data_IF_572959195637
#
_entry.id   IF_572959195637
#
_cell.length_a   1.000
_cell.length_b   1.000
_cell.length_c   1.000
_cell.angle_alpha   90.00
_cell.angle_beta   90.00
_cell.angle_gamma   90.00
#
_symmetry.space_group_name_H-M   'P 1'
#
loop_
_entity.id
_entity.type
_entity.pdbx_description
1 polymer ?
#
# COMPACT_ATOMS: atom_id res chain seq x y z
N UNK A 1 20.22 0.40 50.75
CA UNK A 1 20.27 -0.46 50.69
C UNK A 1 20.93 -0.96 49.41
N UNK A 2 21.79 -1.33 49.14
CA UNK A 2 22.57 -1.96 48.05
C UNK A 2 22.01 -3.38 47.29
N UNK A 3 21.49 -4.18 46.64
CA UNK A 3 22.42 -4.44 45.52
C UNK A 3 21.76 -5.04 44.36
N UNK A 4 23.21 -4.85 43.54
CA UNK A 4 23.18 -5.19 41.93
C UNK A 4 23.53 -6.43 41.91
N UNK A 5 23.23 -7.16 41.09
CA UNK A 5 23.93 -8.75 40.50
C UNK A 5 24.17 -8.65 39.20
N UNK A 6 24.43 -8.90 38.30
CA UNK A 6 25.40 -9.00 36.94
C UNK A 6 24.69 -10.34 36.19
N UNK A 7 25.35 -10.45 35.21
CA UNK A 7 24.47 -11.41 33.79
C UNK A 7 25.54 -12.50 33.54
N UNK A 8 24.56 -13.54 32.54
CA UNK A 8 25.17 -14.79 32.48
C UNK A 8 24.86 -14.66 30.68
N UNK A 9 26.28 -14.48 30.26
CA UNK A 9 26.75 -15.21 29.14
C UNK A 9 26.37 -16.30 28.56
N UNK A 10 26.69 -16.63 27.09
CA UNK A 10 26.29 -17.62 25.86
C UNK A 10 27.03 -19.23 26.22
N UNK A 11 25.68 -20.07 26.00
CA UNK A 11 26.41 -21.43 25.48
C UNK A 11 25.94 -21.64 24.42
N UNK A 12 26.99 -21.79 23.48
CA UNK A 12 26.61 -22.26 22.39
C UNK A 12 26.70 -23.98 22.09
N UNK A 13 25.87 -24.49 21.90
CA UNK A 13 25.76 -26.43 21.51
C UNK A 13 25.46 -26.92 20.19
N UNK A 14 26.40 -27.08 19.38
CA UNK A 14 26.60 -28.03 18.06
C UNK A 14 25.58 -29.30 18.29
N UNK A 15 24.44 -29.27 17.87
CA UNK A 15 24.02 -30.77 17.00
C UNK A 15 23.25 -30.70 15.80
N UNK A 16 23.52 -31.78 15.40
CA UNK A 16 23.93 -32.49 13.80
C UNK A 16 22.90 -32.85 13.13
N UNK A 17 22.09 -32.60 12.22
CA UNK A 17 21.40 -33.45 11.07
C UNK A 17 20.67 -34.68 11.27
N UNK A 18 19.71 -35.36 11.30
CA UNK A 18 19.61 -36.40 9.83
C UNK A 18 18.27 -36.67 9.81
N UNK A 19 17.91 -37.00 8.64
CA UNK A 19 17.42 -36.91 7.33
C UNK A 19 16.03 -37.73 7.03
N UNK A 20 15.59 -37.51 5.73
CA UNK A 20 13.92 -37.43 4.73
C UNK A 20 13.46 -38.72 4.71
N UNK A 21 11.88 -38.22 4.82
CA UNK A 21 10.96 -39.46 4.11
C UNK A 21 9.69 -39.37 5.03
N UNK A 22 8.58 -39.30 4.28
CA UNK A 22 7.23 -39.30 3.97
C UNK A 22 6.11 -39.12 4.75
N UNK A 23 5.25 -38.66 4.14
CA UNK A 23 3.63 -38.71 4.32
C UNK A 23 2.78 -38.25 5.10
N UNK A 24 1.85 -37.25 4.87
CA UNK A 24 0.99 -36.94 5.46
C UNK A 24 -0.59 -37.12 6.67
N UNK A 25 -1.09 -36.31 6.97
CA UNK A 25 -2.24 -35.93 7.40
C UNK A 25 -2.49 -34.65 7.71
N UNK A 26 -3.49 -33.97 7.23
CA UNK A 26 -3.74 -32.32 7.82
C UNK A 26 -4.75 -32.64 8.68
N UNK A 27 -4.07 -32.04 10.22
CA UNK A 27 -4.71 -31.38 11.65
C UNK A 27 -5.02 -30.16 12.24
N UNK A 28 -5.64 -29.30 11.48
CA UNK A 28 -5.41 -27.59 11.71
C UNK A 28 -5.71 -27.43 13.31
N UNK A 29 -4.41 -27.08 13.93
CA UNK A 29 -4.67 -26.15 15.39
C UNK A 29 -3.61 -25.30 15.29
N UNK A 30 -4.80 -24.61 15.81
CA UNK A 30 -4.08 -22.98 16.04
C UNK A 30 -2.75 -22.76 16.94
N UNK A 31 -1.95 -22.00 16.50
CA UNK A 31 -0.30 -21.55 17.03
C UNK A 31 0.35 -21.08 16.10
N UNK A 32 0.98 -19.88 16.27
CA UNK A 32 2.17 -19.10 16.44
C UNK A 32 2.48 -18.63 15.26
N UNK A 33 2.82 -17.68 14.96
CA UNK A 33 3.57 -16.57 14.29
C UNK A 33 5.20 -17.17 13.56
N UNK A 34 5.33 -17.60 12.64
CA UNK A 34 6.31 -17.53 11.67
C UNK A 34 6.95 -16.20 10.64
N UNK A 35 8.47 -16.50 11.01
CA UNK A 35 9.43 -15.33 10.85
C UNK A 35 9.54 -15.27 8.89
N UNK A 36 9.52 -14.27 8.38
CA UNK A 36 10.16 -13.85 6.91
C UNK A 36 11.80 -14.34 6.80
N UNK A 37 12.35 -15.27 5.76
CA UNK A 37 13.43 -15.36 5.53
C UNK A 37 14.26 -14.79 4.09
N UNK A 38 14.92 -13.36 4.76
CA UNK A 38 15.87 -12.83 3.65
C UNK A 38 17.11 -13.32 3.85
N UNK A 39 17.81 -13.86 3.26
CA UNK A 39 19.08 -14.34 2.96
C UNK A 39 20.08 -13.75 3.84
N UNK A 40 20.30 -14.54 4.93
CA UNK A 40 21.89 -14.04 5.68
C UNK A 40 22.31 -13.41 6.76
N UNK A 41 21.28 -12.64 7.34
CA UNK A 41 21.65 -11.90 8.66
C UNK A 41 20.38 -12.65 9.97
N UNK A 42 21.03 -12.90 10.84
CA UNK A 42 20.60 -13.92 12.14
C UNK A 42 20.18 -12.29 12.99
N UNK A 43 18.72 -12.20 13.20
CA UNK A 43 18.46 -11.04 14.22
C UNK A 43 17.44 -12.13 15.36
N UNK A 44 17.21 -11.41 16.07
CA UNK A 44 16.59 -11.71 17.75
C UNK A 44 15.44 -11.32 17.89
N UNK A 45 14.77 -12.29 18.07
CA UNK A 45 13.10 -12.13 18.64
C UNK A 45 12.60 -10.84 19.85
N UNK A 46 11.82 -9.91 19.15
CA UNK A 46 11.01 -9.71 20.10
C UNK A 46 10.07 -10.55 20.06
N UNK A 47 9.09 -10.87 20.97
CA UNK A 47 8.26 -11.79 21.11
C UNK A 47 7.15 -10.87 21.50
N UNK A 48 5.68 -10.49 20.83
CA UNK A 48 4.40 -10.23 21.42
C UNK A 48 3.78 -10.30 22.51
N UNK A 49 4.04 -10.08 23.43
CA UNK A 49 2.87 -10.65 24.27
C UNK A 49 1.50 -10.09 24.25
N UNK A 50 0.89 -11.54 23.83
CA UNK A 50 -0.98 -11.30 23.63
C UNK A 50 -0.79 -11.29 25.51
N UNK A 51 -1.54 -10.00 25.61
CA UNK A 51 -2.13 -10.05 27.15
C UNK A 51 -4.04 -9.31 27.00
N UNK A 52 -4.30 -10.27 27.26
CA UNK A 52 -5.87 -10.55 27.32
C UNK A 52 -6.53 -9.16 28.49
N UNK A 53 -6.91 -8.07 27.47
CA UNK A 53 -7.20 -6.64 28.13
C UNK A 53 -8.65 -7.04 28.59
N UNK A 54 -9.38 -7.09 29.93
CA UNK A 54 -10.47 -6.90 30.22
C UNK A 54 -10.92 -5.60 30.26
N UNK A 55 -12.06 -5.24 29.40
CA UNK A 55 -12.10 -3.93 29.07
C UNK A 55 -13.51 -4.03 30.39
N UNK A 56 -12.99 -2.55 31.26
CA UNK A 56 -14.33 -2.50 32.40
C UNK A 56 -14.54 -0.75 31.29
N UNK A 57 -15.94 -0.47 31.45
CA UNK A 57 -16.18 0.21 30.92
C UNK A 57 -15.73 1.82 31.13
N UNK A 58 -15.58 2.12 30.51
CA UNK A 58 -14.99 4.13 30.49
C UNK A 58 -15.69 4.93 29.47
N UNK A 59 -16.66 5.34 29.98
CA UNK A 59 -17.35 5.91 29.40
C UNK A 59 -16.49 7.35 28.19
N UNK A 60 -16.65 7.07 26.78
CA UNK A 60 -16.04 7.95 25.96
C UNK A 60 -16.62 9.56 26.19
N UNK A 61 -15.61 10.29 26.71
CA UNK A 61 -15.17 11.54 26.94
C UNK A 61 -14.77 12.07 25.75
N UNK A 62 -16.19 12.66 24.95
CA UNK A 62 -16.21 13.51 23.35
C UNK A 62 -15.11 14.84 23.69
N UNK A 63 -13.86 14.76 23.74
CA UNK A 63 -13.25 15.89 23.26
C UNK A 63 -13.00 16.22 21.78
N UNK A 64 -14.06 16.97 21.56
CA UNK A 64 -14.39 17.68 19.85
C UNK A 64 -13.40 18.51 19.37
N UNK A 65 -11.80 18.53 19.97
CA UNK A 65 -10.93 19.65 19.65
C UNK A 65 -10.09 18.72 18.01
N UNK A 66 -10.65 20.08 17.42
CA UNK A 66 -9.54 19.26 15.94
C UNK A 66 -8.19 19.05 16.19
N UNK A 67 -8.24 17.79 15.77
CA UNK A 67 -6.60 17.33 16.36
C UNK A 67 -5.30 17.92 15.58
N UNK A 68 -5.02 19.03 15.88
CA UNK A 68 -3.81 20.04 15.38
C UNK A 68 -2.50 19.01 15.33
N UNK A 69 -1.40 19.31 14.41
CA UNK A 69 -0.46 19.34 14.43
C UNK A 69 0.77 18.78 15.68
N UNK A 70 0.17 20.50 16.75
CA UNK A 70 0.49 20.77 17.58
C UNK A 70 0.47 19.62 18.82
N UNK A 71 -1.14 19.53 18.70
CA UNK A 71 -1.17 18.30 20.15
C UNK A 71 -1.05 17.05 19.74
N UNK A 72 -0.79 16.49 18.33
CA UNK A 72 -0.29 15.19 17.89
C UNK A 72 1.27 15.45 18.81
N UNK A 73 2.20 16.26 18.02
CA UNK A 73 3.69 16.46 18.15
C UNK A 73 3.70 16.49 20.05
N UNK A 74 3.00 17.26 20.82
CA UNK A 74 3.18 17.02 21.82
C UNK A 74 2.50 15.17 22.25
N UNK A 75 1.78 14.62 21.78
CA UNK A 75 1.32 13.61 22.58
C UNK A 75 2.44 12.15 22.09
N UNK A 76 2.48 12.85 20.85
CA UNK A 76 3.51 11.60 20.34
C UNK A 76 4.63 11.54 19.77
N UNK A 77 5.13 12.80 19.68
CA UNK A 77 6.39 13.27 19.10
C UNK A 77 7.60 12.82 19.38
N UNK A 78 8.70 12.40 18.78
CA UNK A 78 10.12 11.82 19.52
C UNK A 78 10.97 12.24 18.57
N UNK A 79 12.14 11.74 19.03
CA UNK A 79 13.28 11.75 18.09
C UNK A 79 13.06 10.94 16.80
N UNK A 80 13.30 11.44 15.53
CA UNK A 80 12.99 10.96 14.74
C UNK A 80 11.29 10.43 14.22
N UNK A 81 10.47 10.69 15.23
CA UNK A 81 9.05 11.35 14.23
C UNK A 81 9.04 12.83 14.80
N UNK A 82 8.09 13.58 13.68
CA UNK A 82 7.64 14.66 14.06
C UNK A 82 6.28 14.78 13.56
N UNK A 83 5.57 15.63 13.98
CA UNK A 83 4.07 16.03 13.23
C UNK A 83 4.08 17.41 12.91
N UNK A 84 3.90 17.60 11.94
CA UNK A 84 4.10 19.22 11.21
C UNK A 84 2.69 19.40 10.50
N UNK A 85 2.64 20.70 9.89
CA UNK A 85 1.31 21.25 9.45
C UNK A 85 2.22 21.39 7.86
N UNK A 86 1.00 20.83 7.14
CA UNK A 86 1.44 20.90 5.83
C UNK A 86 0.11 21.06 4.81
N UNK A 87 -0.05 22.76 5.34
CA UNK A 87 -0.80 23.47 4.19
C UNK A 87 -2.46 23.53 4.71
N UNK A 88 -2.50 23.27 6.16
CA UNK A 88 -3.59 23.52 7.05
C UNK A 88 -4.05 21.69 7.35
N UNK A 89 -3.03 20.82 6.85
CA UNK A 89 -3.65 19.53 6.79
C UNK A 89 -2.40 18.74 7.99
N UNK A 90 -2.68 18.08 8.95
CA UNK A 90 -1.92 17.27 9.87
C UNK A 90 -0.93 16.37 9.15
N UNK A 91 0.35 16.37 9.02
CA UNK A 91 1.38 15.51 8.36
C UNK A 91 2.46 14.69 9.66
N UNK A 92 2.65 13.89 9.37
CA UNK A 92 3.70 13.08 10.17
C UNK A 92 4.98 13.08 9.41
N UNK A 93 6.20 13.14 9.73
CA UNK A 93 7.60 13.04 9.23
C UNK A 93 8.34 11.83 10.40
N UNK A 94 8.83 11.07 9.76
CA UNK A 94 9.05 9.86 9.93
C UNK A 94 11.12 10.12 9.40
N UNK A 95 12.20 10.16 10.26
CA UNK A 95 13.51 10.32 10.09
C UNK A 95 14.02 9.30 10.41
N UNK A 96 15.39 8.65 10.04
CA UNK A 96 16.54 7.92 10.67
C UNK A 96 17.89 8.38 10.80
N UNK A 97 18.58 8.20 11.60
CA UNK A 97 19.86 8.53 11.36
C UNK A 97 20.50 8.79 10.01
N UNK A 98 20.22 7.24 9.43
CA UNK A 98 20.92 7.08 8.13
C UNK A 98 20.60 8.37 6.82
N UNK A 99 19.89 9.40 7.66
CA UNK A 99 19.44 10.60 6.63
C UNK A 99 17.75 10.31 6.22
N UNK A 100 17.38 8.81 5.52
CA UNK A 100 16.10 8.00 4.77
C UNK A 100 15.03 8.57 5.71
N UNK A 101 13.93 9.20 4.84
CA UNK A 101 12.83 9.82 5.82
C UNK A 101 11.52 9.48 4.89
N UNK A 102 10.35 9.62 5.55
CA UNK A 102 8.86 9.24 4.81
C UNK A 102 7.97 10.22 5.53
N UNK A 103 7.59 11.05 4.37
CA UNK A 103 6.38 11.91 5.06
C UNK A 103 4.43 11.72 4.88
N UNK A 104 3.48 11.35 5.83
CA UNK A 104 2.83 10.99 5.75
C UNK A 104 1.73 11.78 6.28
N UNK A 105 0.19 12.76 5.28
CA UNK A 105 -0.76 13.11 5.87
C UNK A 105 -2.20 12.16 6.38
N UNK A 106 -2.33 13.13 7.48
CA UNK A 106 -2.38 11.76 8.51
C UNK A 106 -4.26 11.92 7.70
N UNK A 107 -4.95 12.85 7.52
CA UNK A 107 -6.34 12.80 7.47
C UNK A 107 -7.08 11.63 6.16
N UNK A 108 -5.78 11.20 5.24
CA UNK A 108 -6.22 10.50 4.27
C UNK A 108 -5.18 8.85 4.55
N UNK A 109 -4.26 9.00 5.80
CA UNK A 109 -3.58 7.80 5.46
C UNK A 109 -2.40 7.96 4.11
N UNK A 110 -2.22 9.15 3.58
CA UNK A 110 -1.17 9.02 2.56
C UNK A 110 -0.11 9.31 2.64
N UNK A 111 1.38 8.80 2.07
CA UNK A 111 2.41 8.52 2.20
C UNK A 111 2.56 9.68 0.67
N UNK A 112 3.15 10.63 1.19
CA UNK A 112 3.77 12.02 0.10
C UNK A 112 5.08 11.81 -0.21
N UNK A 113 5.88 11.15 0.61
CA UNK A 113 6.80 11.45 0.52
C UNK A 113 8.15 10.04 0.89
N UNK A 114 8.99 9.74 0.37
CA UNK A 114 9.80 8.94 0.76
C UNK A 114 11.13 8.98 0.50
N UNK A 115 12.21 9.38 1.07
CA UNK A 115 13.51 9.78 0.51
C UNK A 115 14.40 8.31 0.96
N UNK A 116 14.90 7.82 0.07
CA UNK A 116 15.89 6.97 0.64
C UNK A 116 17.35 7.56 0.76
N UNK A 117 18.05 6.89 1.45
CA UNK A 117 20.00 7.21 0.79
C UNK A 117 19.84 5.70 0.28
N UNK A 118 20.78 6.34 -0.75
CA UNK A 118 20.91 5.75 -2.11
C UNK A 118 22.63 4.83 -1.97
N UNK A 119 22.68 4.01 -2.65
CA UNK A 119 24.16 3.76 -2.78
C UNK A 119 25.35 4.46 -2.42
N UNK A 120 25.09 5.65 -3.51
CA UNK A 120 26.23 6.34 -3.57
C UNK A 120 25.83 7.62 -3.05
N UNK A 121 25.55 7.21 -1.25
CA UNK A 121 25.36 8.38 -0.23
C UNK A 121 24.24 9.85 -0.61
N UNK A 122 23.99 9.63 -1.54
CA UNK A 122 23.19 10.47 -2.27
C UNK A 122 21.83 10.47 -1.29
N UNK A 123 20.87 11.30 -1.56
CA UNK A 123 19.06 11.43 -0.96
C UNK A 123 18.54 11.50 -1.94
N UNK A 124 17.34 10.27 -2.45
CA UNK A 124 16.79 10.49 -3.36
C UNK A 124 14.91 10.29 -3.48
N UNK A 125 14.36 10.94 -3.66
CA UNK A 125 13.28 10.67 -3.85
C UNK A 125 12.81 9.99 -4.41
N UNK A 126 11.94 8.75 -4.17
CA UNK A 126 11.59 7.66 -4.30
C UNK A 126 10.01 7.73 -4.95
N UNK A 127 8.76 8.60 -4.21
CA UNK A 127 7.70 8.46 -4.56
C UNK A 127 7.64 9.77 -5.39
N UNK A 128 6.79 9.64 -6.32
CA UNK A 128 5.98 10.76 -7.33
C UNK A 128 4.97 11.78 -6.21
N UNK A 129 5.32 13.03 -6.28
CA UNK A 129 3.85 13.51 -4.94
C UNK A 129 3.59 14.65 -6.02
N UNK A 130 2.18 15.16 -6.52
CA UNK A 130 2.12 16.83 -6.88
C UNK A 130 0.89 17.21 -6.27
N UNK A 131 1.53 18.54 -5.08
CA UNK A 131 0.45 19.30 -4.81
C UNK A 131 -0.59 19.93 -6.22
N UNK A 132 -1.90 19.79 -5.99
CA UNK A 132 -2.59 20.73 -6.88
C UNK A 132 -3.30 21.87 -5.86
N UNK A 133 -3.14 22.72 -6.28
CA UNK A 133 -3.46 24.37 -5.67
C UNK A 133 -4.78 24.21 -6.22
N UNK A 134 -5.80 23.64 -6.15
CA UNK A 134 -7.25 24.01 -6.51
C UNK A 134 -7.49 25.60 -6.09
N UNK A 135 -7.74 25.87 -7.07
CA UNK A 135 -7.49 27.70 -6.78
C UNK A 135 -9.31 28.41 -6.14
N UNK A 136 -9.94 28.11 -5.46
CA UNK A 136 -11.22 28.02 -4.91
C UNK A 136 -10.91 27.12 -3.57
N UNK A 137 -10.13 26.59 -2.75
CA UNK A 137 -10.38 25.69 -1.85
C UNK A 137 -9.29 26.16 -0.78
N UNK A 138 -9.65 26.27 0.36
CA UNK A 138 -8.47 26.38 1.63
C UNK A 138 -7.60 24.74 1.68
N UNK A 139 -8.39 23.82 1.00
CA UNK A 139 -7.49 22.74 1.45
C UNK A 139 -6.85 22.18 0.40
N UNK A 140 -5.20 22.31 0.16
CA UNK A 140 -4.88 21.62 -0.74
C UNK A 140 -4.67 20.26 -1.01
N UNK A 141 -5.00 19.57 -1.97
CA UNK A 141 -5.14 18.64 -2.70
C UNK A 141 -3.37 17.80 -3.08
N UNK A 142 -3.28 16.59 -2.24
CA UNK A 142 -1.83 16.32 -2.83
C UNK A 142 -2.62 14.77 -3.86
N UNK A 143 -2.06 14.88 -5.12
CA UNK A 143 -1.94 13.61 -6.01
C UNK A 143 -0.59 12.46 -5.53
N UNK A 144 -0.60 11.87 -5.53
CA UNK A 144 0.11 10.27 -6.13
C UNK A 144 0.88 9.95 -4.63
N UNK A 145 2.06 9.72 -4.48
CA UNK A 145 2.19 8.78 -3.15
C UNK A 145 2.34 7.32 -3.33
N UNK A 146 2.00 7.30 -1.67
CA UNK A 146 1.65 5.77 -1.54
C UNK A 146 0.21 6.29 -1.29
N UNK A 147 -1.18 5.65 -1.89
CA UNK A 147 -2.55 5.63 -2.00
C UNK A 147 -3.18 4.30 -1.73
N UNK A 148 -4.14 4.15 -0.39
CA UNK A 148 -5.22 3.47 0.14
C UNK A 148 -6.43 3.34 -1.10
N UNK A 149 -6.78 2.15 -1.60
CA UNK A 149 -8.79 2.23 -1.94
C UNK A 149 -8.71 1.00 -1.41
N UNK A 150 -9.97 0.79 -1.08
CA UNK A 150 -10.86 0.26 -0.37
C UNK A 150 -12.20 0.55 -0.94
N UNK A 151 -13.13 -0.58 -1.29
CA UNK A 151 -14.55 -0.24 -1.76
C UNK A 151 -15.08 -1.73 -1.44
N UNK A 152 -16.29 -1.74 -0.69
CA UNK A 152 -17.28 -2.96 -1.06
C UNK A 152 -17.91 -3.73 -2.07
N UNK A 153 -18.09 -4.46 -2.65
CA UNK A 153 -18.24 -4.95 -3.54
C UNK A 153 -19.93 -4.84 -4.01
N UNK A 154 -20.82 -4.90 -3.11
CA UNK A 154 -21.86 -4.51 -3.41
C UNK A 154 -22.62 -3.45 -3.57
N UNK A 155 -21.58 -2.02 -3.36
CA UNK A 155 -22.19 -0.88 -4.23
C UNK A 155 -21.21 0.10 -4.25
N UNK A 156 -21.15 0.06 -5.59
CA UNK A 156 -19.96 0.78 -6.37
C UNK A 156 -19.94 2.58 -5.56
N UNK A 157 -20.63 2.79 -5.18
CA UNK A 157 -20.40 4.68 -4.42
C UNK A 157 -20.40 4.26 -3.34
N UNK A 158 -19.86 3.06 -2.55
CA UNK A 158 -19.63 3.02 -1.18
C UNK A 158 -17.97 2.93 -1.23
N UNK A 159 -16.91 3.75 -1.66
CA UNK A 159 -15.87 4.06 -1.48
C UNK A 159 -15.46 3.58 0.26
N UNK A 160 -14.76 2.83 0.69
CA UNK A 160 -14.68 2.20 2.32
C UNK A 160 -12.98 3.42 2.80
N UNK A 161 -12.47 3.49 1.63
CA UNK A 161 -11.39 4.23 2.10
C UNK A 161 -10.86 4.93 0.61
N UNK A 162 -10.62 6.50 0.66
CA UNK A 162 -10.42 7.34 1.62
C UNK A 162 -11.36 7.94 2.17
N UNK A 163 -12.72 7.56 1.49
CA UNK A 163 -14.19 8.42 2.22
C UNK A 163 -14.69 7.97 3.46
N UNK A 164 -13.85 7.19 4.43
CA UNK A 164 -14.50 6.74 5.27
C UNK A 164 -15.24 7.66 6.58
N UNK A 165 -16.31 7.09 6.92
CA UNK A 165 -16.66 7.66 7.81
C UNK A 165 -16.67 8.66 9.19
N UNK A 166 -15.30 7.81 9.30
CA UNK A 166 -14.56 8.28 10.37
C UNK A 166 -13.14 8.93 10.41
N UNK A 167 -12.50 9.69 10.46
CA UNK A 167 -11.21 10.58 10.57
C UNK A 167 -10.42 9.12 10.80
N UNK A 168 -8.75 9.24 10.31
CA UNK A 168 -7.69 8.58 10.78
C UNK A 168 -7.11 8.97 11.91
N UNK A 169 -7.15 7.73 12.99
CA UNK A 169 -6.22 8.41 14.41
C UNK A 169 -4.93 7.76 13.93
N UNK A 170 -3.95 8.66 14.93
CA UNK A 170 -2.91 8.20 15.56
C UNK A 170 -3.16 7.29 16.78
N UNK A 171 -2.83 5.57 16.97
CA UNK A 171 -3.35 4.93 17.81
C UNK A 171 -1.61 5.17 18.90
N UNK A 172 -0.51 4.74 17.56
CA UNK A 172 0.76 4.55 18.56
C UNK A 172 1.75 4.77 17.25
N UNK A 173 3.51 5.09 18.17
CA UNK A 173 4.31 5.31 17.22
C UNK A 173 5.13 4.78 18.00
N UNK A 174 6.45 4.22 17.70
CA UNK A 174 7.46 3.69 17.90
C UNK A 174 8.68 4.23 16.85
N UNK A 175 9.91 4.16 18.01
CA UNK A 175 11.03 4.86 17.34
C UNK A 175 12.31 4.16 17.84
N UNK A 176 13.01 3.76 16.93
CA UNK A 176 14.76 3.28 17.26
C UNK A 176 15.24 4.11 15.99
N UNK A 177 15.84 5.48 16.26
CA UNK A 177 16.07 6.12 14.99
C UNK A 177 17.43 5.47 14.35
N UNK A 178 18.44 4.78 15.07
CA UNK A 178 19.24 3.80 14.14
C UNK A 178 19.01 2.51 13.80
N UNK A 179 17.62 2.54 13.89
CA UNK A 179 16.89 1.36 13.01
C UNK A 179 15.74 1.26 12.62
N UNK A 180 14.88 1.80 12.85
CA UNK A 180 13.67 2.12 12.50
C UNK A 180 12.61 3.00 13.08
N UNK A 181 11.86 3.58 12.26
CA UNK A 181 10.84 4.60 13.10
C UNK A 181 9.10 4.09 12.13
N UNK A 182 8.08 4.02 13.54
CA UNK A 182 7.09 3.22 12.70
C UNK A 182 5.94 4.02 13.43
N UNK A 183 4.79 4.38 12.55
CA UNK A 183 3.61 5.38 12.90
C UNK A 183 2.35 4.11 12.50
N UNK A 184 1.74 4.08 13.48
CA UNK A 184 0.73 3.11 13.74
C UNK A 184 -0.98 4.31 13.54
N UNK A 185 -1.98 3.98 12.37
CA UNK A 185 -3.27 4.52 12.23
C UNK A 185 -4.22 3.73 12.52
N UNK A 186 -5.47 4.36 13.21
CA UNK A 186 -6.62 3.42 12.79
C UNK A 186 -7.38 4.52 12.79
N UNK A 187 -8.61 3.42 11.82
CA UNK A 187 -9.92 4.46 11.43
C UNK A 187 -10.84 3.01 11.52
N UNK A 188 -12.03 3.90 11.16
CA UNK A 188 -13.48 3.07 11.69
C UNK A 188 -14.10 3.16 10.49
N UNK A 189 -14.78 2.56 9.63
CA UNK A 189 -16.10 2.27 8.89
C UNK A 189 -16.91 2.05 9.52
N UNK A 190 -17.74 2.83 9.53
CA UNK A 190 -19.43 2.01 10.44
C UNK A 190 -20.54 2.15 8.81
N UNK A 191 -21.65 1.38 8.70
CA UNK A 191 -22.56 1.93 8.00
C UNK A 191 -23.13 2.87 7.94
N UNK A 192 -23.54 3.60 6.33
CA UNK A 192 -24.37 5.17 6.81
C UNK A 192 -25.95 4.48 7.12
N UNK A 193 -26.54 4.74 7.80
CA UNK A 193 -27.73 4.64 8.02
C UNK A 193 -28.77 5.25 6.94
N UNK A 194 -28.35 4.56 5.77
CA UNK A 194 -29.44 5.06 5.00
C UNK A 194 -30.90 4.26 4.11
N UNK A 195 -31.62 4.50 4.32
CA UNK A 195 -33.30 3.96 4.21
C UNK A 195 -33.19 3.04 2.58
N UNK A 196 -33.33 1.68 2.57
CA UNK A 196 -32.96 0.69 1.70
C UNK A 196 -31.80 0.00 1.53
N UNK A 197 -30.48 0.51 2.23
CA UNK A 197 -29.46 -0.49 2.25
C UNK A 197 -29.27 -1.85 3.25
N UNK A 198 -29.02 -2.53 2.73
CA UNK A 198 -28.48 -3.71 3.44
C UNK A 198 -27.78 -3.47 4.82
N UNK A 199 -27.33 -3.85 5.74
CA UNK A 199 -26.67 -3.55 6.83
C UNK A 199 -24.79 -3.85 6.46
N UNK A 200 -24.46 -2.49 6.20
CA UNK A 200 -23.24 -2.78 6.37
C UNK A 200 -22.53 -3.49 7.27
N UNK A 201 -21.21 -4.49 7.37
CA UNK A 201 -20.72 -4.71 8.65
C UNK A 201 -19.43 -3.46 8.47
N UNK A 202 -19.39 -3.71 9.96
CA UNK A 202 -18.43 -2.47 10.72
C UNK A 202 -16.89 -2.75 10.31
N UNK A 203 -16.13 -2.21 9.65
CA UNK A 203 -14.76 -2.70 9.90
C UNK A 203 -13.80 -1.56 10.68
N UNK A 204 -12.73 -2.40 10.82
CA UNK A 204 -11.72 -1.53 11.82
C UNK A 204 -10.90 -1.45 10.66
N UNK A 205 -9.88 0.09 10.02
CA UNK A 205 -8.80 -0.58 9.49
C UNK A 205 -7.61 0.38 10.49
N UNK A 206 -6.37 -0.94 10.30
CA UNK A 206 -5.37 -0.45 11.39
C UNK A 206 -4.29 0.21 10.21
N UNK A 207 -3.40 1.02 10.27
CA UNK A 207 -2.18 1.71 8.82
C UNK A 207 -0.97 1.38 9.79
N UNK A 208 -0.10 0.94 9.49
CA UNK A 208 0.94 0.59 10.27
C UNK A 208 2.08 0.93 8.78
N UNK A 209 2.66 2.18 9.10
CA UNK A 209 3.99 2.45 8.33
C UNK A 209 5.26 2.46 9.17
N UNK A 210 6.35 1.54 8.30
CA UNK A 210 7.96 1.29 9.03
C UNK A 210 8.51 1.62 7.94
N UNK A 211 9.45 2.85 8.57
CA UNK A 211 10.60 3.37 7.86
C UNK A 211 12.07 2.32 8.39
N UNK A 212 12.46 1.92 7.28
CA UNK A 212 14.07 0.81 7.87
C UNK A 212 14.82 2.05 7.45
N UNK A 213 15.97 1.46 7.54
CA UNK A 213 17.12 2.06 7.06
C UNK A 213 17.14 2.02 5.01
N UNK A 214 16.97 1.06 4.57
CA UNK A 214 17.11 0.62 3.22
C UNK A 214 15.30 0.16 2.45
N UNK A 215 14.43 0.58 3.31
CA UNK A 215 13.27 0.11 3.12
C UNK A 215 12.08 1.14 3.63
N UNK A 216 10.64 0.92 3.05
CA UNK A 216 9.17 1.53 3.54
C UNK A 216 8.50 0.35 3.67
N UNK A 217 8.25 -0.04 4.74
CA UNK A 217 7.15 -0.71 4.79
C UNK A 217 5.61 -0.46 5.33
N UNK A 218 4.46 -0.85 4.34
CA UNK A 218 3.13 -0.19 4.79
C UNK A 218 2.48 -1.54 4.76
N UNK A 219 1.91 -1.58 6.05
CA UNK A 219 0.90 -2.60 6.29
C UNK A 219 -0.25 -2.06 6.81
N UNK A 220 -1.86 -2.56 6.29
CA UNK A 220 -2.84 -2.84 6.65
C UNK A 220 -3.53 -4.25 6.83
N UNK A 221 -3.91 -3.63 8.26
CA UNK A 221 -4.84 -4.64 9.26
C UNK A 221 -6.31 -4.19 9.07
N UNK A 222 -7.47 -5.07 8.13
CA UNK A 222 -8.53 -5.07 8.39
C UNK A 222 -9.70 -5.98 9.39
N UNK A 223 -10.35 -5.80 10.33
CA UNK A 223 -10.78 -6.28 11.45
C UNK A 223 -12.20 -6.24 10.91
N UNK A 224 -13.41 -7.01 10.92
CA UNK A 224 -14.71 -6.80 10.74
C UNK A 224 -15.47 -6.80 12.28
N UNK A 225 -15.43 -5.75 12.86
CA UNK A 225 -15.69 -5.64 14.13
C UNK A 225 -17.15 -5.95 14.22
N UNK A 226 -17.98 -5.83 12.90
CA UNK A 226 -19.27 -5.77 13.30
C UNK A 226 -20.16 -7.78 13.11
N UNK A 227 -21.44 -7.62 13.09
CA UNK A 227 -22.03 -9.12 13.61
C UNK A 227 -22.22 -9.83 12.03
N UNK A 228 -22.14 -9.10 10.71
CA UNK A 228 -22.06 -9.45 9.33
C UNK A 228 -21.25 -9.26 8.64
N UNK A 229 -21.04 -10.71 7.32
CA UNK A 229 -19.66 -10.50 6.44
C UNK A 229 -19.54 -9.45 5.92
N UNK A 230 -18.53 -8.46 5.59
CA UNK A 230 -18.41 -7.89 4.77
C UNK A 230 -17.72 -8.57 3.31
N UNK A 231 -17.80 -8.19 2.36
CA UNK A 231 -17.27 -8.51 0.76
C UNK A 231 -16.51 -6.97 0.95
N UNK A 232 -15.37 -6.95 0.43
CA UNK A 232 -14.63 -5.92 0.21
C UNK A 232 -13.42 -6.40 -1.23
N UNK A 233 -13.19 -5.42 -2.24
CA UNK A 233 -11.56 -4.92 -2.87
C UNK A 233 -11.22 -4.07 -2.21
N UNK A 234 -9.48 -4.07 -2.04
CA UNK A 234 -8.48 -3.03 -2.52
C UNK A 234 -7.63 -3.06 -2.90
N UNK A 235 -6.41 -2.32 -2.31
CA UNK A 235 -5.06 -1.71 -3.27
C UNK A 235 -4.29 -1.10 -2.32
N UNK A 236 -3.06 -1.06 -2.23
CA UNK A 236 -1.92 0.01 -1.88
C UNK A 236 -1.27 0.04 -3.12
N UNK A 237 -1.34 1.50 -3.53
CA UNK A 237 -0.89 2.00 -4.69
C UNK A 237 0.39 2.91 -4.46
N UNK A 238 1.69 2.77 -5.02
CA UNK A 238 2.68 3.52 -4.59
C UNK A 238 3.30 4.22 -6.20
N UNK A 239 2.86 4.79 -6.15
CA UNK A 239 3.48 6.03 -6.98
C UNK A 239 4.48 6.23 -7.73
N UNK A 240 5.14 5.77 -7.84
CA UNK A 240 7.11 5.51 -7.77
C UNK A 240 7.95 6.84 -8.94
N UNK A 241 8.47 7.35 -8.85
CA UNK A 241 9.04 8.79 -9.41
C UNK A 241 9.93 8.06 -10.16
N UNK A 242 9.71 8.15 -11.79
CA UNK A 242 11.10 7.52 -12.28
C UNK A 242 11.78 8.63 -13.74
N UNK A 243 13.02 8.64 -14.06
CA UNK A 243 13.17 9.72 -15.28
C UNK A 243 12.17 10.11 -16.12
N UNK A 244 11.79 8.49 -16.95
CA UNK A 244 10.91 8.67 -18.39
C UNK A 244 9.89 7.17 -17.90
N UNK A 245 8.58 7.20 -18.19
CA UNK A 245 8.09 5.68 -18.14
C UNK A 245 9.01 4.67 -19.30
N UNK A 246 8.73 5.40 -20.46
CA UNK A 246 9.90 4.48 -21.04
C UNK A 246 11.21 4.14 -20.61
N UNK A 247 11.94 4.69 -19.88
CA UNK A 247 12.82 4.33 -19.03
C UNK A 247 12.81 3.75 -17.90
N UNK A 248 11.40 2.80 -17.36
CA UNK A 248 11.52 2.24 -16.56
C UNK A 248 10.69 0.90 -16.94
N UNK A 249 11.29 -0.19 -16.07
CA UNK A 249 11.36 -2.21 -16.03
C UNK A 249 10.68 -2.53 -14.68
N UNK A 250 9.39 -3.29 -15.11
CA UNK A 250 9.83 -4.49 -14.18
C UNK A 250 10.58 -5.67 -14.76
N UNK A 251 11.20 -6.13 -13.49
CA UNK A 251 12.19 -7.56 -13.80
C UNK A 251 11.37 -8.44 -12.84
N UNK A 252 11.32 -9.97 -13.25
CA UNK A 252 11.02 -10.73 -12.90
C UNK A 252 9.11 -11.49 -12.85
N UNK A 253 9.21 -10.79 -13.31
CA UNK A 253 7.26 -10.64 -13.98
C UNK A 253 7.09 -11.95 -15.02
N UNK A 254 7.96 -12.33 -15.67
CA UNK A 254 7.88 -13.50 -16.39
C UNK A 254 7.44 -14.22 -16.38
N UNK A 255 6.36 -14.92 -17.60
CA UNK A 255 5.68 -16.35 -17.38
C UNK A 255 4.45 -16.14 -15.90
N UNK A 256 4.20 -15.05 -15.77
CA UNK A 256 3.34 -14.73 -15.14
C UNK A 256 1.88 -14.03 -15.70
N UNK A 257 0.63 -14.01 -15.65
CA UNK A 257 -0.10 -13.82 -16.25
C UNK A 257 -0.57 -12.62 -15.83
N UNK A 258 -1.36 -11.61 -16.83
CA UNK A 258 -1.76 -10.34 -16.87
C UNK A 258 -3.00 -9.99 -17.30
N UNK A 259 -3.69 -9.03 -17.61
CA UNK A 259 -4.25 -8.83 -18.20
C UNK A 259 -4.25 -7.23 -18.68
N UNK A 260 -5.14 -6.83 -19.52
CA UNK A 260 -4.51 -5.16 -20.08
C UNK A 260 -5.94 -4.57 -19.71
N UNK A 261 -6.21 -3.55 -18.68
CA UNK A 261 -7.63 -2.80 -18.48
C UNK A 261 -8.08 -1.73 -19.17
N UNK A 262 -7.39 -1.63 -20.83
CA UNK A 262 -8.26 -0.50 -21.68
C UNK A 262 -7.83 0.77 -21.36
N UNK A 263 -7.54 1.19 -22.55
CA UNK A 263 -7.39 2.93 -22.51
C UNK A 263 -8.41 3.76 -22.35
N UNK A 264 -8.49 4.36 -21.22
CA UNK A 264 -9.92 5.27 -21.03
C UNK A 264 -9.33 6.63 -20.79
N UNK A 265 -9.72 7.82 -21.23
CA UNK A 265 -9.38 9.14 -21.27
C UNK A 265 -9.91 9.57 -19.85
N UNK A 266 -9.16 9.03 -19.03
CA UNK A 266 -8.97 9.43 -17.42
C UNK A 266 -9.05 10.97 -17.31
N UNK A 267 -9.40 12.49 -17.04
CA UNK A 267 -8.85 13.53 -16.61
C UNK A 267 -8.93 13.49 -14.95
N UNK A 268 -7.62 14.23 -14.32
CA UNK A 268 -6.87 14.11 -13.51
C UNK A 268 -6.52 12.49 -12.95
N UNK A 269 -5.83 11.68 -13.09
CA UNK A 269 -5.61 10.75 -12.62
C UNK A 269 -5.01 10.63 -11.66
N UNK A 270 -5.77 9.57 -10.55
CA UNK A 270 -5.42 8.81 -9.81
C UNK A 270 -5.26 7.14 -9.92
N UNK A 271 -4.51 6.44 -9.58
CA UNK A 271 -4.80 5.04 -9.59
C UNK A 271 -5.99 4.39 -9.08
N UNK A 272 -6.08 5.04 -8.23
CA UNK A 272 -7.45 4.30 -7.45
C UNK A 272 -8.79 4.90 -8.47
N UNK A 273 -8.69 5.42 -9.50
CA UNK A 273 -9.74 5.53 -10.51
C UNK A 273 -9.31 4.69 -11.31
N UNK A 274 -8.05 4.30 -12.04
CA UNK A 274 -8.26 2.89 -12.56
C UNK A 274 -8.52 1.82 -11.96
N UNK A 275 -8.33 1.47 -10.48
CA UNK A 275 -9.20 0.44 -9.86
C UNK A 275 -10.51 0.27 -9.85
N UNK A 276 -11.12 1.76 -9.71
CA UNK A 276 -12.39 2.23 -9.84
C UNK A 276 -13.38 1.57 -10.89
N UNK A 277 -12.45 1.31 -12.01
CA UNK A 277 -12.61 1.11 -13.42
C UNK A 277 -12.26 -0.56 -13.65
N UNK A 278 -11.75 -0.84 -12.87
CA UNK A 278 -11.14 -2.10 -12.56
C UNK A 278 -12.71 -3.14 -11.83
N UNK A 279 -13.31 -2.21 -10.52
CA UNK A 279 -14.36 -2.59 -9.86
C UNK A 279 -15.96 -2.37 -10.56
N UNK A 280 -15.49 -2.02 -11.80
CA UNK A 280 -17.26 -2.26 -12.51
C UNK A 280 -17.75 -3.42 -12.83
N UNK A 281 -18.70 -3.66 -12.10
CA UNK A 281 -19.60 -5.26 -12.36
C UNK A 281 -19.17 -5.69 -14.24
N UNK A 282 -18.88 -6.73 -14.00
CA UNK A 282 -19.09 -7.48 -15.33
C UNK A 282 -20.61 -8.07 -16.18
N UNK A 283 -20.73 -7.29 -16.78
CA UNK A 283 -22.08 -7.74 -17.92
C UNK A 283 -23.49 -6.64 -17.43
N UNK A 284 -22.87 -5.14 -16.71
CA UNK A 284 -24.11 -4.34 -16.70
C UNK A 284 -24.13 -4.06 -18.28
N UNK A 285 -25.31 -3.85 -18.94
CA UNK A 285 -25.71 -3.07 -19.74
C UNK A 285 -25.55 -1.69 -20.07
N UNK A 286 -24.95 -0.90 -20.66
CA UNK A 286 -24.87 0.48 -20.70
C UNK A 286 -25.85 1.41 -20.44
N UNK A 287 -26.73 1.46 -19.28
CA UNK A 287 -27.80 2.00 -19.10
C UNK A 287 -27.31 3.63 -19.24
N UNK A 288 -27.31 4.32 -20.25
CA UNK A 288 -27.19 5.65 -20.79
C UNK A 288 -28.72 6.00 -22.23
N UNK A 289 -29.75 6.42 -21.97
CA UNK A 289 -31.07 6.88 -22.54
C UNK A 289 -30.52 8.38 -22.86
N UNK A 290 -30.12 8.54 -23.79
CA UNK A 290 -30.23 9.46 -24.90
C UNK A 290 -29.23 10.04 -26.09
N UNK A 291 -30.08 9.57 -27.28
CA UNK A 291 -29.24 10.56 -28.47
C UNK A 291 -28.58 9.99 -28.87
N UNK A 292 -30.02 9.30 -30.59
CA UNK A 292 -29.07 8.55 -31.75
C UNK A 292 -28.02 9.49 -32.10
N UNK A 293 -26.90 9.41 -32.46
CA UNK A 293 -26.35 10.01 -34.16
C UNK A 293 -26.02 8.51 -34.55
N UNK A 294 -26.72 9.22 -35.45
CA UNK A 294 -25.96 7.95 -37.00
C UNK A 294 -24.90 7.79 -37.26
N UNK A 295 -24.77 6.11 -37.36
CA UNK A 295 -23.55 5.65 -37.99
C UNK A 295 -23.56 5.87 -39.20
N UNK A 296 -22.10 6.53 -39.30
CA UNK A 296 -21.41 6.51 -40.11
C UNK A 296 -20.80 5.29 -40.23
N UNK A 297 -20.83 4.79 -41.40
CA UNK A 297 -19.99 3.46 -42.08
C UNK A 297 -18.86 3.58 -42.57
N UNK A 298 -17.62 3.21 -42.60
CA UNK A 298 -16.50 3.10 -43.02
C UNK A 298 -15.29 2.92 -42.17
N UNK A 299 -15.28 1.71 -42.22
CA UNK A 299 -13.36 1.20 -41.93
C UNK A 299 -12.68 1.28 -40.59
N UNK A 300 -12.94 1.15 -39.49
CA UNK A 300 -12.05 0.79 -38.31
C UNK A 300 -12.63 0.04 -37.35
N UNK A 301 -13.26 -0.96 -37.99
CA UNK A 301 -13.49 -2.08 -37.32
C UNK A 301 -12.61 -3.29 -37.33
N UNK A 302 -10.94 -2.75 -36.88
CA UNK A 302 -10.06 -3.73 -36.62
C UNK A 302 -9.18 -3.38 -35.29
N UNK A 303 -9.63 -2.73 -34.40
CA UNK A 303 -8.80 -2.37 -33.29
C UNK A 303 -10.02 -2.36 -32.09
N UNK A 304 -11.09 -3.21 -31.95
CA UNK A 304 -11.73 -3.52 -30.82
C UNK A 304 -11.43 -4.54 -30.37
N UNK A 305 -10.84 -5.42 -29.33
CA UNK A 305 -10.84 -6.28 -28.33
C UNK A 305 -9.48 -7.09 -28.41
N UNK A 306 -8.44 -6.54 -28.07
CA UNK A 306 -7.39 -6.75 -26.84
C UNK A 306 -7.35 -6.72 -25.45
N UNK A 307 -8.39 -5.35 -24.75
CA UNK A 307 -8.89 -5.11 -23.52
C UNK A 307 -9.85 -6.72 -23.05
N UNK A 308 -8.96 -6.93 -21.95
CA UNK A 308 -9.26 -8.33 -21.28
C UNK A 308 -9.08 -9.16 -21.54
N UNK A 309 -7.95 -9.57 -22.45
CA UNK A 309 -7.44 -10.59 -22.56
C UNK A 309 -6.61 -11.52 -21.84
N UNK A 310 -6.38 -12.06 -21.03
CA UNK A 310 -5.56 -12.80 -20.40
C UNK A 310 -4.27 -13.27 -21.21
N UNK A 311 -2.67 -12.42 -21.22
CA UNK A 311 -1.48 -12.60 -21.78
C UNK A 311 -0.47 -12.68 -20.54
N UNK A 312 0.48 -14.04 -20.95
CA UNK A 312 1.52 -14.40 -20.56
C UNK A 312 2.46 -13.13 -20.41
N UNK A 313 3.27 -12.64 -19.14
CA UNK A 313 4.49 -11.46 -19.77
C UNK A 313 5.82 -12.57 -20.54
N UNK A 314 6.23 -12.50 -21.59
CA UNK A 314 7.04 -13.24 -22.50
C UNK A 314 8.81 -13.26 -21.85
N UNK A 315 8.51 -11.22 -21.68
CA UNK A 315 10.01 -10.32 -21.10
C UNK A 315 10.51 -10.72 -19.76
N UNK A 316 11.83 -10.81 -19.58
CA UNK A 316 12.66 -10.52 -18.69
C UNK A 316 12.33 -9.37 -18.49
N UNK A 317 12.33 -8.65 -19.07
CA UNK A 317 12.15 -7.23 -18.44
C UNK A 317 11.45 -6.13 -19.36
N UNK A 318 9.71 -6.17 -18.37
CA UNK A 318 8.92 -5.22 -18.98
C UNK A 318 8.76 -3.98 -19.27
N UNK A 319 8.89 -3.20 -20.15
CA UNK A 319 8.78 -1.72 -19.93
C UNK A 319 7.44 -1.37 -19.84
N UNK A 320 7.67 -0.11 -18.93
CA UNK A 320 7.03 0.46 -18.82
C UNK A 320 5.90 1.66 -19.27
N UNK A 321 5.37 1.24 -20.73
CA UNK A 321 4.67 2.11 -21.84
C UNK A 321 3.98 3.52 -21.36
N UNK A 322 3.89 4.26 -22.18
CA UNK A 322 2.74 4.97 -22.07
C UNK A 322 1.19 4.54 -21.99
N UNK A 323 0.42 5.09 -21.40
CA UNK A 323 -0.69 4.54 -20.91
C UNK A 323 -0.85 3.13 -20.66
N UNK A 324 0.42 2.27 -20.55
CA UNK A 324 0.12 1.06 -20.34
C UNK A 324 -0.42 1.02 -18.58
N UNK A 325 -1.57 -0.20 -18.74
CA UNK A 325 -2.39 -0.69 -17.52
C UNK A 325 -2.40 -1.90 -17.32
N UNK A 326 -1.69 -2.73 -16.56
CA UNK A 326 -1.63 -4.11 -16.49
C UNK A 326 -2.04 -5.02 -15.03
N UNK A 327 -3.08 -5.56 -15.01
CA UNK A 327 -3.40 -6.11 -13.84
C UNK A 327 -2.42 -7.87 -14.02
N UNK A 328 -1.86 -8.13 -13.01
CA UNK A 328 -1.07 -9.25 -12.83
C UNK A 328 -1.93 -10.21 -11.79
N UNK A 329 -2.08 -11.26 -12.05
CA UNK A 329 -2.88 -12.36 -11.40
C UNK A 329 -1.89 -13.08 -10.91
N UNK A 330 -1.95 -13.71 -9.96
CA UNK A 330 -0.64 -14.80 -8.74
C UNK A 330 0.83 -14.26 -9.40
N UNK A 331 1.18 -12.69 -9.29
CA UNK A 331 2.56 -12.26 -9.54
C UNK A 331 3.63 -12.90 -8.28
N UNK A 332 4.60 -13.32 -8.73
CA UNK A 332 5.77 -13.26 -7.66
C UNK A 332 5.79 -12.53 -6.09
N UNK A 333 5.83 -12.67 -5.02
CA UNK A 333 5.84 -11.90 -3.91
C UNK A 333 6.89 -10.89 -3.93
N UNK A 334 7.73 -11.10 -4.57
CA UNK A 334 9.24 -10.06 -4.80
C UNK A 334 9.49 -10.00 -6.33
N UNK A 335 9.69 -8.58 -6.69
CA UNK A 335 9.79 -8.31 -7.97
C UNK A 335 10.58 -7.10 -7.97
N UNK A 336 11.64 -6.33 -9.01
CA UNK A 336 12.38 -5.06 -9.45
C UNK A 336 11.50 -4.10 -10.26
N UNK A 337 11.22 -2.95 -9.66
CA UNK A 337 11.19 -2.03 -10.31
C UNK A 337 12.99 -0.94 -11.12
N UNK A 338 13.18 -1.30 -12.08
CA UNK A 338 14.49 -0.47 -12.58
C UNK A 338 14.09 0.67 -13.54
N UNK A 339 14.79 2.13 -13.12
CA UNK A 339 14.77 3.25 -13.84
C UNK A 339 16.66 3.27 -14.43
N UNK A 340 16.36 3.21 -15.42
CA UNK A 340 17.58 3.25 -16.27
C UNK A 340 18.17 4.58 -16.13
N UNK A 341 17.33 5.77 -16.14
CA UNK A 341 18.01 7.15 -15.96
C UNK A 341 18.02 7.79 -14.90
N UNK A 342 17.60 6.94 -13.99
CA UNK A 342 17.77 7.37 -12.32
C UNK A 342 19.22 6.20 -12.39
N UNK A 343 19.40 5.55 -12.96
CA UNK A 343 20.27 4.18 -12.30
C UNK A 343 20.08 3.45 -11.33
N UNK A 344 19.05 3.32 -10.73
CA UNK A 344 18.03 2.75 -9.43
C UNK A 344 17.31 1.38 -9.59
N UNK A 345 17.18 1.00 -8.92
CA UNK A 345 16.50 -0.25 -9.39
C UNK A 345 15.72 -0.26 -7.31
N UNK A 346 14.71 -0.45 -7.12
CA UNK A 346 13.72 -1.06 -6.23
C UNK A 346 13.06 -2.25 -6.38
N UNK A 347 13.19 -2.97 -5.01
CA UNK A 347 12.11 -4.40 -4.91
C UNK A 347 11.16 -4.06 -4.42
N UNK A 348 9.89 -4.79 -5.06
CA UNK A 348 8.81 -4.27 -4.57
C UNK A 348 8.56 -5.57 -4.04
N UNK A 349 8.30 -5.95 -2.42
CA UNK A 349 7.91 -7.00 -2.00
C UNK A 349 6.08 -6.74 -1.56
N UNK A 350 5.53 -7.87 -1.61
CA UNK A 350 3.67 -7.85 -1.12
C UNK A 350 3.72 -8.70 -0.74
N UNK A 351 2.81 -9.15 0.20
CA UNK A 351 1.77 -10.20 0.76
C UNK A 351 0.49 -9.65 1.12
N UNK A 352 -0.15 -10.48 1.32
CA UNK A 352 -1.56 -10.91 1.33
C UNK A 352 -2.48 -10.63 0.56
N UNK A 353 -2.28 -9.76 -1.24
CA UNK A 353 -2.96 -9.74 -2.11
C UNK A 353 -2.71 -10.81 -3.03
N UNK A 354 -3.41 -11.26 -3.66
CA UNK A 354 -3.37 -12.04 -5.26
C UNK A 354 -3.09 -11.48 -6.20
N UNK A 355 -3.59 -10.22 -6.22
CA UNK A 355 -3.05 -9.42 -7.66
C UNK A 355 -2.21 -8.09 -7.52
N UNK A 356 -1.45 -7.86 -8.87
CA UNK A 356 -0.79 -6.35 -8.77
C UNK A 356 -0.97 -5.47 -10.04
N UNK A 357 -1.10 -4.32 -9.82
CA UNK A 357 -1.55 -3.11 -10.50
C UNK A 357 -0.23 -2.58 -11.15
N UNK A 358 0.47 -2.52 -12.72
CA UNK A 358 0.96 -1.61 -13.01
C UNK A 358 0.79 -1.20 -14.10
N UNK A 359 0.74 0.11 -14.05
CA UNK A 359 0.23 0.63 -14.58
C UNK A 359 0.88 2.54 -15.28
N UNK A 360 0.94 3.33 -16.22
CA UNK A 360 1.12 4.55 -16.12
C UNK A 360 -0.37 5.05 -16.97
N UNK A 361 -0.27 6.60 -16.55
CA UNK A 361 -1.45 7.17 -16.97
C UNK A 361 -1.18 7.30 -18.75
N UNK A 362 -0.07 7.53 -19.19
CA UNK A 362 0.05 7.97 -20.59
C UNK A 362 0.22 9.50 -20.75
N UNK A 363 0.45 10.07 -22.42
CA UNK A 363 -0.36 11.45 -22.46
C UNK A 363 -1.80 11.81 -22.86
N UNK A 364 -2.36 10.51 -22.58
CA UNK A 364 -4.03 10.87 -22.83
C UNK A 364 -4.65 11.26 -21.55
N UNK A 365 -4.36 11.11 -20.38
CA UNK A 365 -4.36 11.55 -19.29
C UNK A 365 -4.56 13.31 -18.88
N UNK A 366 -3.94 13.76 -20.12
CA UNK A 366 -3.58 14.80 -19.89
C UNK A 366 -3.10 15.62 -18.33
N UNK A 367 -2.47 14.51 -17.54
CA UNK A 367 -1.72 14.73 -16.52
C UNK A 367 0.26 15.67 -17.15
N UNK A 368 0.61 16.65 -16.79
CA UNK A 368 1.67 17.47 -17.55
C UNK A 368 2.52 16.24 -16.91
N UNK A 369 2.94 15.58 -16.03
CA UNK A 369 3.92 15.03 -15.05
C UNK A 369 3.67 13.63 -15.43
N UNK A 370 2.85 13.09 -16.61
CA UNK A 370 2.53 11.11 -17.07
C UNK A 370 3.95 10.40 -16.88
N UNK A 371 4.74 11.22 -17.37
CA UNK A 371 6.23 10.94 -17.93
C UNK A 371 6.85 10.60 -16.70
N UNK A 372 6.61 11.44 -15.18
CA UNK A 372 7.33 11.43 -14.40
C UNK A 372 7.31 10.10 -13.37
N UNK A 373 6.15 9.26 -13.29
CA UNK A 373 5.69 8.01 -12.69
C UNK A 373 5.38 6.75 -12.91
N UNK A 374 5.09 5.89 -12.22
CA UNK A 374 4.63 4.67 -12.99
C UNK A 374 3.64 4.25 -11.26
N UNK A 375 2.60 3.86 -11.52
CA UNK A 375 1.59 3.22 -10.84
C UNK A 375 2.01 1.95 -10.57
N UNK A 376 2.28 0.95 -9.11
CA UNK A 376 3.05 0.03 -8.83
C UNK A 376 2.05 -0.01 -7.49
N UNK A 377 1.73 -1.40 -7.36
CA UNK A 377 0.91 -1.83 -5.80
C UNK A 377 0.61 -3.08 -6.09
N UNK A 378 0.07 -4.03 -5.11
CA UNK A 378 -0.69 -5.05 -4.73
C UNK A 378 -2.24 -4.55 -4.68
N UNK A 379 -3.21 -5.45 -5.26
CA UNK A 379 -4.36 -5.38 -5.69
C UNK A 379 -5.20 -6.34 -5.11
N UNK A 380 -6.51 -6.36 -4.80
CA UNK A 380 -7.35 -7.40 -4.59
C UNK A 380 -8.79 -7.06 -5.30
N UNK A 381 -8.88 -7.28 -7.00
CA UNK A 381 -10.21 -6.76 -7.39
C UNK A 381 -10.61 -7.58 -8.39
N UNK A 382 -10.23 -8.53 -8.77
CA UNK A 382 -11.05 -10.08 -9.48
C UNK A 382 -11.51 -10.71 -8.37
N UNK A 383 -10.87 -10.87 -7.35
CA UNK A 383 -11.55 -11.92 -6.11
C UNK A 383 -11.80 -11.24 -4.78
N UNK A 384 -12.71 -10.67 -4.93
CA UNK A 384 -13.44 -9.84 -3.46
C UNK A 384 -12.44 -10.98 -2.32
N UNK A 385 -12.47 -9.97 -0.84
CA UNK A 385 -12.41 -10.60 0.15
C UNK A 385 -13.19 -10.73 0.38
N UNK A 386 -14.40 -11.97 1.12
CA UNK A 386 -15.35 -11.98 2.32
C UNK A 386 -14.50 -12.42 3.93
N UNK A 387 -14.82 -11.11 4.44
CA UNK A 387 -14.56 -11.24 5.91
C UNK A 387 -15.71 -11.22 6.98
N UNK A 388 -15.75 -12.44 7.83
CA UNK A 388 -16.28 -12.76 8.71
C UNK A 388 -16.15 -12.32 9.93
N UNK A 389 -17.51 -12.08 10.99
CA UNK A 389 -17.34 -11.27 12.43
C UNK A 389 -16.03 -12.16 12.97
N UNK A 390 -15.39 -11.04 13.41
CA UNK A 390 -14.23 -11.17 14.52
C UNK A 390 -12.80 -11.57 13.30
N UNK A 391 -13.34 -11.77 12.31
CA UNK A 391 -12.04 -12.20 11.69
C UNK A 391 -11.35 -11.17 11.00
N UNK A 392 -9.98 -11.24 10.74
CA UNK A 392 -9.13 -10.13 10.33
C UNK A 392 -8.18 -10.34 8.77
N UNK A 393 -8.17 -9.39 8.24
CA UNK A 393 -7.26 -9.39 6.79
C UNK A 393 -6.14 -8.79 6.98
N UNK A 394 -4.58 -9.37 6.46
CA UNK A 394 -3.66 -8.26 6.12
C UNK A 394 -3.22 -8.67 4.92
N UNK A 395 -2.67 -7.44 4.24
CA UNK A 395 -2.09 -7.02 3.63
C UNK A 395 -1.04 -5.73 3.30
N UNK A 396 0.16 -6.08 2.91
CA UNK A 396 1.15 -5.14 2.76
C UNK A 396 2.13 -4.81 1.58
N UNK A 397 2.89 -4.15 1.44
CA UNK A 397 3.83 -3.52 0.85
C UNK A 397 4.90 -3.10 0.84
N UNK A 398 6.58 -3.32 0.51
CA UNK A 398 7.28 -2.96 0.95
C UNK A 398 8.37 -2.70 -0.29
N UNK A 399 8.87 -1.08 0.13
CA UNK A 399 9.53 -0.48 -0.76
C UNK A 399 10.97 -0.88 -0.30
N UNK A 400 11.85 -1.85 -1.04
CA UNK A 400 13.23 -2.11 -0.50
C UNK A 400 13.85 -1.20 -1.84
N UNK A 401 15.05 -0.70 -1.23
CA UNK A 401 16.21 -0.06 -1.62
C UNK A 401 17.36 -1.01 -1.32
N UNK A 402 18.10 -2.03 -2.64
CA UNK A 402 18.73 -2.59 -2.07
C UNK A 402 20.31 -2.45 -2.14
N UNK A 403 20.39 -0.89 -2.05
CA UNK A 403 21.78 -0.20 -2.43
C UNK A 403 22.52 0.13 -1.02
N UNK A 404 21.37 -0.53 0.18
CA UNK A 404 22.03 0.51 1.11
C UNK A 404 23.20 -0.74 1.98
N UNK A 405 22.58 -1.68 2.37
CA UNK A 405 22.24 -3.09 2.91
C UNK A 405 24.44 -3.88 2.81
N UNK A 406 24.56 -3.76 1.51
CA UNK A 406 26.35 -4.37 0.87
C UNK A 406 26.87 -3.58 0.60
N UNK A 407 27.91 -3.07 1.48
CA UNK A 407 29.18 -2.45 1.11
C UNK A 407 29.55 -2.79 0.36
N UNK A 408 29.21 -3.74 -0.76
CA UNK A 408 30.41 -4.43 -1.91
C UNK A 408 30.05 -4.08 -3.09
N UNK A 409 30.75 -3.46 -3.61
CA UNK A 409 30.19 -3.09 -4.95
C UNK A 409 29.90 -4.26 -5.70
N UNK A 410 29.10 -4.04 -6.40
CA UNK A 410 29.11 -4.95 -8.19
C UNK A 410 30.11 -4.73 -9.15
N UNK A 411 31.03 -5.54 -8.99
CA UNK A 411 31.99 -5.69 -9.86
C UNK A 411 31.79 -6.20 -10.82
#
# INVERSE_FOLDING_TARGET
MACAILPVNAICSRIAHPPLGASSSAEFFGGSVTRFACSGRKWSTCAVSSASVVCSGVKATTSSDPLTAEKLQEKFGRQGVRFVDVAGTPATELKLRNGSSARMLISGAQITSYKANMWHGAQEELLHSVRSDSGNSTSTSIRGGIVLSFSQLKDPLSSILPSSSSPWRVEAVECQPSEYAQMTLTNYSYPEVGVGLSPRGSLQFKYVVTLFDDSLSVALVVSNTGSVPVDFTGSIISHLGVSSAGGAFAVGLKGYRYRSLGKQKQSGFDASKILSQIWKPWGAPDGNRGTLVEEKSGRDARQELEDGKWTVESEDYSQLQAGMDRLYTTPPESFSIMDRGKRRSLVVERHGFTEFCLSNPGPDSQLRDWNKFVCVGPTQSCQSVRLYENREWRGAVTLLNPGTSDGEPIQ
#
